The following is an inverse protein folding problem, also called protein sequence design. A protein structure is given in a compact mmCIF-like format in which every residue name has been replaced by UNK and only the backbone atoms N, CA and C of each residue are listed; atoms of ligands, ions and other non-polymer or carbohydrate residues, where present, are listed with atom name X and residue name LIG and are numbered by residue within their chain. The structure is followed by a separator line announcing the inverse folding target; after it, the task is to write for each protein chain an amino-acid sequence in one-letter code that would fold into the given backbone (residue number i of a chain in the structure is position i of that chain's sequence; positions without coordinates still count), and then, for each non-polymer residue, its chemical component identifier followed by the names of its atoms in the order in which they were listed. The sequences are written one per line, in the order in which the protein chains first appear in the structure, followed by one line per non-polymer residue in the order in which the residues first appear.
data_IF_642806633704
#
_entry.id   IF_642806633704
#
_cell.length_a   1.000
_cell.length_b   1.000
_cell.length_c   1.000
_cell.angle_alpha   90.00
_cell.angle_beta   90.00
_cell.angle_gamma   90.00
#
_symmetry.space_group_name_H-M   'P 1'
#
loop_
_entity.id
_entity.type
_entity.pdbx_description
1 polymer ?
#
# COMPACT_ATOMS: atom_id res chain seq x y z
N UNK A 1 -15.78 -42.25 13.86
CA UNK A 1 -14.92 -41.79 14.64
C UNK A 1 -14.19 -40.74 14.43
N UNK A 2 -14.41 -39.43 14.81
CA UNK A 2 -13.83 -38.34 15.03
C UNK A 2 -12.49 -38.02 15.50
N UNK A 3 -11.41 -37.77 14.87
CA UNK A 3 -9.81 -37.67 15.91
C UNK A 3 -10.17 -37.02 16.83
N UNK A 4 -10.09 -37.07 18.13
CA UNK A 4 -10.40 -35.82 19.26
C UNK A 4 -9.36 -35.09 19.36
N UNK A 5 -7.94 -35.23 18.63
CA UNK A 5 -6.63 -34.76 18.50
C UNK A 5 -6.51 -33.63 17.90
N UNK A 6 -7.23 -33.67 16.71
CA UNK A 6 -7.42 -32.47 15.63
C UNK A 6 -8.45 -31.53 16.41
N UNK A 7 -9.20 -31.61 16.72
CA UNK A 7 -10.11 -30.75 17.84
C UNK A 7 -9.30 -30.16 18.72
N UNK A 8 -8.21 -30.27 18.95
CA UNK A 8 -7.62 -30.23 20.22
C UNK A 8 -6.56 -28.79 19.83
N UNK A 9 -6.18 -28.97 18.42
CA UNK A 9 -4.77 -28.32 17.97
C UNK A 9 -5.83 -27.19 16.96
N UNK A 10 -6.94 -27.26 16.57
CA UNK A 10 -7.80 -25.97 16.22
C UNK A 10 -8.08 -25.17 17.20
N UNK A 11 -8.41 -26.00 18.46
CA UNK A 11 -8.57 -24.57 19.61
C UNK A 11 -7.95 -23.94 20.13
N UNK A 12 -6.40 -25.10 20.00
CA UNK A 12 -5.21 -24.32 20.56
C UNK A 12 -4.55 -23.38 19.55
N UNK A 13 -4.51 -23.67 18.23
CA UNK A 13 -4.00 -22.32 17.24
C UNK A 13 -5.42 -21.10 16.94
N UNK A 14 -6.13 -21.26 17.36
CA UNK A 14 -7.46 -20.09 17.70
C UNK A 14 -7.15 -19.35 18.70
N UNK A 15 -6.98 -20.00 20.53
CA UNK A 15 -6.03 -19.27 21.28
C UNK A 15 -5.29 -18.88 21.29
N UNK A 16 -4.11 -19.23 20.24
CA UNK A 16 -3.01 -18.50 20.37
C UNK A 16 -2.77 -16.77 18.94
N UNK A 17 -3.90 -17.21 17.92
CA UNK A 17 -4.16 -15.89 17.48
C UNK A 17 -4.98 -15.04 18.12
N UNK A 18 -5.48 -15.24 19.02
CA UNK A 18 -6.39 -14.46 19.89
C UNK A 18 -5.39 -13.78 21.14
N UNK A 19 -4.59 -14.72 21.34
CA UNK A 19 -3.42 -13.74 22.51
C UNK A 19 -2.49 -13.29 21.71
N UNK A 20 -2.24 -13.35 20.42
CA UNK A 20 -0.74 -12.47 19.54
C UNK A 20 -1.78 -11.28 19.16
N UNK A 21 -2.89 -11.20 18.79
CA UNK A 21 -3.91 -10.21 18.60
C UNK A 21 -4.39 -8.95 19.82
N UNK A 22 -4.52 -9.89 20.81
CA UNK A 22 -4.12 -8.82 22.27
C UNK A 22 -3.31 -8.14 22.79
N UNK A 23 -1.83 -9.48 22.28
CA UNK A 23 -0.66 -8.08 23.13
C UNK A 23 -0.25 -7.50 22.16
N UNK A 24 -0.55 -7.70 21.02
CA UNK A 24 -0.10 -6.55 19.54
C UNK A 24 -1.27 -5.21 20.19
N UNK A 25 -2.39 -5.14 20.70
CA UNK A 25 -3.37 -4.20 20.91
C UNK A 25 -2.96 -4.02 22.04
N UNK A 26 -1.99 -4.30 23.56
CA UNK A 26 -1.39 -3.93 24.61
C UNK A 26 -0.16 -2.72 24.19
N UNK A 27 0.68 -3.61 23.32
CA UNK A 27 1.81 -2.79 22.57
C UNK A 27 1.70 -1.71 22.33
N UNK A 28 0.60 -1.84 21.05
CA UNK A 28 -0.31 -0.36 20.41
C UNK A 28 -0.65 0.55 21.84
N UNK A 29 -0.99 -0.21 22.37
CA UNK A 29 -1.44 0.79 23.77
C UNK A 29 -0.39 1.51 24.41
N UNK A 30 0.43 0.93 24.29
CA UNK A 30 1.89 1.39 25.32
C UNK A 30 2.46 2.61 24.38
N UNK A 31 2.65 2.48 22.89
CA UNK A 31 3.25 2.97 22.38
C UNK A 31 2.61 4.15 21.69
N UNK A 32 1.16 4.01 21.97
CA UNK A 32 -0.13 4.91 22.27
C UNK A 32 0.36 6.37 23.09
N UNK A 33 0.87 5.62 24.69
CA UNK A 33 0.95 6.42 25.55
C UNK A 33 2.07 7.10 25.60
N UNK A 34 3.74 6.81 25.01
CA UNK A 34 4.82 7.27 24.22
C UNK A 34 5.12 8.29 23.65
N UNK A 35 4.02 8.11 22.39
CA UNK A 35 4.70 8.65 21.14
C UNK A 35 3.51 9.88 21.05
N UNK A 36 3.01 10.83 21.79
CA UNK A 36 2.28 11.75 21.95
C UNK A 36 3.26 13.31 21.62
N UNK A 37 3.64 13.09 19.93
CA UNK A 37 4.22 14.13 19.81
C UNK A 37 3.08 15.25 19.47
N UNK A 38 3.62 16.32 20.03
CA UNK A 38 2.87 17.66 20.02
C UNK A 38 2.07 18.28 18.29
N UNK A 39 1.56 17.85 17.46
CA UNK A 39 1.50 17.78 16.53
C UNK A 39 1.14 19.47 15.78
N UNK A 40 0.49 20.11 17.15
CA UNK A 40 -0.19 21.22 16.88
C UNK A 40 0.46 22.81 16.25
N UNK A 41 1.60 22.50 17.22
CA UNK A 41 3.06 23.51 16.84
C UNK A 41 3.98 23.94 16.16
N UNK A 42 4.09 22.15 15.39
CA UNK A 42 5.48 22.20 14.72
C UNK A 42 4.97 22.42 13.39
N UNK A 43 3.95 21.60 12.90
CA UNK A 43 3.57 21.28 11.34
C UNK A 43 2.23 22.02 10.72
N UNK A 44 2.53 23.72 10.70
CA UNK A 44 0.98 24.49 10.19
C UNK A 44 0.71 23.82 9.10
N UNK A 45 1.37 23.77 8.07
CA UNK A 45 0.67 23.09 6.60
C UNK A 45 0.09 21.67 7.05
N UNK A 46 -0.18 20.52 7.58
CA UNK A 46 -0.80 19.89 7.96
C UNK A 46 -2.20 19.95 8.07
N UNK A 47 -2.33 21.25 9.61
CA UNK A 47 -3.66 21.70 9.97
C UNK A 47 -4.20 22.44 8.88
N UNK A 48 -3.78 22.93 7.93
CA UNK A 48 -4.07 23.87 6.74
C UNK A 48 -4.92 22.56 5.40
N UNK A 49 -3.98 21.39 5.34
CA UNK A 49 -4.39 20.29 5.04
C UNK A 49 -5.67 19.56 5.31
N UNK A 50 -5.78 19.25 6.66
CA UNK A 50 -6.52 18.90 7.37
C UNK A 50 -8.16 19.31 7.09
N UNK A 51 -7.73 21.06 7.63
CA UNK A 51 -8.50 22.05 7.74
C UNK A 51 -9.64 22.40 5.95
N UNK A 52 -8.83 22.22 4.99
CA UNK A 52 -8.84 21.59 3.66
C UNK A 52 -9.53 20.61 3.31
N UNK A 53 -9.37 19.22 3.67
CA UNK A 53 -9.94 18.34 3.45
C UNK A 53 -11.16 18.26 4.29
N UNK A 54 -11.10 18.63 5.11
CA UNK A 54 -12.45 19.23 6.15
C UNK A 54 -13.54 19.66 5.56
N UNK A 55 -13.03 20.87 4.88
CA UNK A 55 -13.78 22.35 4.40
C UNK A 55 -14.28 21.75 2.90
N UNK A 56 -13.62 20.98 1.89
CA UNK A 56 -13.83 20.18 0.78
C UNK A 56 -14.59 19.06 0.69
N UNK A 57 -14.63 18.44 2.27
CA UNK A 57 -15.79 17.41 2.14
C UNK A 57 -17.00 17.77 2.91
N UNK A 58 -18.13 18.63 1.90
CA UNK A 58 -19.41 18.54 2.50
C UNK A 58 -20.12 17.60 3.01
N UNK A 59 -19.94 17.69 4.09
CA UNK A 59 -20.86 17.23 5.51
C UNK A 59 -20.54 15.74 5.63
N UNK A 60 -19.72 14.95 6.87
CA UNK A 60 -19.98 13.89 7.64
C UNK A 60 -19.17 14.43 8.89
N UNK A 61 -19.80 14.65 9.83
CA UNK A 61 -19.62 14.30 11.74
C UNK A 61 -18.37 13.80 12.76
N UNK A 62 -17.13 13.76 11.49
CA UNK A 62 -16.03 14.46 12.07
C UNK A 62 -15.65 15.38 12.85
N UNK A 63 -15.52 15.44 14.35
CA UNK A 63 -15.69 16.16 15.14
C UNK A 63 -14.07 16.50 14.60
N UNK A 64 -13.38 17.94 14.71
CA UNK A 64 -12.28 18.31 14.56
C UNK A 64 -11.02 17.38 15.20
N UNK A 65 -11.20 17.19 16.37
CA UNK A 65 -10.40 16.39 17.72
C UNK A 65 -10.33 14.70 16.49
N UNK A 66 -11.09 14.36 16.36
CA UNK A 66 -11.56 12.25 15.79
C UNK A 66 -10.50 13.27 14.59
N UNK A 67 -10.38 13.46 13.83
CA UNK A 67 -9.49 13.74 12.64
C UNK A 67 -8.05 13.79 12.73
N UNK A 68 -8.03 14.71 13.93
CA UNK A 68 -6.69 14.52 14.43
C UNK A 68 -5.95 13.61 14.68
N UNK A 69 -6.92 12.87 15.58
CA UNK A 69 -6.53 11.47 16.26
C UNK A 69 -6.24 10.36 15.10
N UNK A 70 -7.28 10.34 14.44
CA UNK A 70 -6.99 9.38 13.28
C UNK A 70 -5.99 9.87 12.36
N UNK A 71 -5.41 10.72 12.13
CA UNK A 71 -4.15 11.63 11.63
C UNK A 71 -3.03 10.60 12.49
N UNK A 72 -3.13 11.28 13.47
CA UNK A 72 -1.53 10.40 14.17
C UNK A 72 -1.46 8.94 14.28
N UNK A 73 -2.31 8.14 14.41
CA UNK A 73 -2.29 6.96 13.93
C UNK A 73 -2.40 6.44 12.28
N UNK A 74 -3.04 7.26 11.38
CA UNK A 74 -2.10 6.76 10.27
C UNK A 74 -0.31 7.66 10.06
N UNK A 75 -0.27 8.25 10.69
CA UNK A 75 0.94 8.66 10.45
C UNK A 75 2.09 8.07 11.27
N UNK A 76 1.96 7.27 12.29
CA UNK A 76 2.51 6.02 13.19
C UNK A 76 2.41 4.93 12.08
N UNK A 77 1.49 4.81 11.16
CA UNK A 77 1.21 3.21 10.10
C UNK A 77 1.77 3.57 9.47
N UNK A 78 1.93 4.50 8.51
CA UNK A 78 2.37 5.50 7.52
C UNK A 78 3.36 6.24 7.69
N UNK A 79 4.99 6.00 7.88
CA UNK A 79 6.19 6.45 8.17
C UNK A 79 6.80 7.48 6.84
N UNK A 80 6.66 8.64 7.41
CA UNK A 80 6.69 9.86 6.18
C UNK A 80 5.43 10.30 5.48
N UNK A 81 4.54 10.20 6.26
CA UNK A 81 3.00 11.04 5.57
C UNK A 81 3.03 12.60 5.46
N UNK A 82 3.72 12.63 6.47
CA UNK A 82 4.08 14.66 6.16
C UNK A 82 4.21 14.72 4.68
N UNK A 83 5.20 14.10 4.39
CA UNK A 83 5.68 14.20 2.85
C UNK A 83 4.84 14.26 1.50
N UNK A 84 4.22 13.71 1.71
CA UNK A 84 3.26 12.85 0.80
C UNK A 84 1.98 13.70 0.73
N UNK A 85 1.39 13.95 1.87
CA UNK A 85 -0.11 14.28 1.95
C UNK A 85 -0.61 15.59 1.33
N UNK A 86 0.35 16.51 0.86
CA UNK A 86 -0.10 17.36 -0.32
C UNK A 86 0.06 16.89 -1.91
N UNK A 87 0.62 15.82 -1.82
CA UNK A 87 -0.01 15.09 -3.31
C UNK A 87 -0.69 14.24 -3.49
N UNK A 88 -1.90 13.52 -2.32
CA UNK A 88 -2.70 12.53 -2.27
C UNK A 88 -3.67 13.75 -2.63
N UNK A 89 -4.68 12.70 -3.60
CA UNK A 89 -6.19 13.15 -3.78
C UNK A 89 -6.89 13.01 -2.83
N UNK A 90 -7.66 14.49 -2.23
CA UNK A 90 -8.37 14.66 -0.85
C UNK A 90 -9.02 13.56 -0.60
N UNK A 91 -9.69 12.55 -1.64
CA UNK A 91 -10.51 11.61 -1.40
C UNK A 91 -10.13 10.11 -0.56
N UNK A 92 -8.54 9.95 -1.09
CA UNK A 92 -8.24 8.92 -0.91
C UNK A 92 -7.33 9.19 0.66
N UNK A 93 -7.30 10.50 0.87
CA UNK A 93 -7.06 11.26 2.01
C UNK A 93 -7.94 10.71 3.31
N UNK A 94 -9.60 11.03 2.79
CA UNK A 94 -10.86 10.72 3.58
C UNK A 94 -11.35 9.32 3.79
N UNK A 95 -10.82 8.42 2.77
CA UNK A 95 -11.03 7.38 2.93
C UNK A 95 -9.98 5.93 3.97
N UNK A 96 -8.56 7.03 4.08
CA UNK A 96 -7.47 6.50 4.54
C UNK A 96 -7.82 6.94 6.17
N UNK A 97 -8.24 7.92 6.38
CA UNK A 97 -8.94 8.36 7.61
C UNK A 97 -10.27 8.30 8.04
N UNK A 98 -10.76 7.93 7.28
CA UNK A 98 -12.10 6.82 8.21
C UNK A 98 -11.71 5.49 7.96
N UNK A 99 -10.96 4.57 7.62
CA UNK A 99 -10.35 3.22 7.65
C UNK A 99 -8.88 3.12 8.23
N UNK A 100 -8.53 3.81 9.17
CA UNK A 100 -7.10 3.64 9.40
C UNK A 100 -6.62 1.57 10.26
N UNK A 101 -7.84 1.07 10.36
CA UNK A 101 -7.49 -0.51 10.56
C UNK A 101 -7.27 -1.15 9.40
N UNK A 102 -7.79 -0.63 8.39
CA UNK A 102 -8.35 -1.46 6.75
C UNK A 102 -6.70 -1.29 6.15
N UNK A 103 -5.98 0.39 6.21
CA UNK A 103 -5.14 0.78 5.70
C UNK A 103 -3.86 -0.33 6.19
N UNK A 104 -3.64 -0.30 7.90
CA UNK A 104 -3.00 -1.25 8.49
C UNK A 104 -2.74 -2.67 7.78
N UNK A 105 -3.82 -3.75 7.74
CA UNK A 105 -4.32 -4.22 7.60
C UNK A 105 -3.97 -4.59 5.79
N UNK A 106 -4.50 -3.82 5.04
CA UNK A 106 -3.23 -3.68 3.87
C UNK A 106 -1.79 -3.72 3.56
N UNK A 107 -1.50 -2.94 4.42
CA UNK A 107 0.07 -3.19 4.63
C UNK A 107 0.69 -3.93 5.13
N UNK A 108 -0.12 -4.72 5.94
CA UNK A 108 0.46 -6.05 6.23
C UNK A 108 0.48 -7.02 5.02
N UNK A 109 -0.67 -7.04 4.56
CA UNK A 109 -0.78 -7.62 2.99
C UNK A 109 -0.36 -7.94 1.99
N UNK A 110 0.46 -6.52 1.78
CA UNK A 110 0.94 -5.87 1.15
C UNK A 110 2.44 -7.08 1.42
N UNK A 111 3.44 -6.46 2.45
CA UNK A 111 3.98 -7.46 3.12
C UNK A 111 4.47 -8.54 2.88
N UNK A 112 3.27 -8.93 3.18
CA UNK A 112 3.09 -10.53 3.48
C UNK A 112 3.22 -11.28 1.65
N UNK A 113 2.67 -10.60 0.55
CA UNK A 113 2.92 -10.31 -0.93
C UNK A 113 3.83 -10.82 -1.63
N UNK A 114 4.58 -8.95 -0.67
CA UNK A 114 5.96 -8.58 -1.64
C UNK A 114 6.96 -9.00 -0.41
N UNK A 115 7.64 -9.62 -0.08
CA UNK A 115 8.65 -9.78 1.06
C UNK A 115 9.65 -9.62 0.69
N UNK A 116 10.23 -9.06 -0.52
CA UNK A 116 11.71 -8.55 -1.02
C UNK A 116 10.78 -7.02 -1.20
N UNK A 117 9.76 -6.89 -1.39
CA UNK A 117 9.82 -5.31 -1.60
C UNK A 117 9.90 -4.63 -0.31
N UNK A 118 10.17 -3.00 -0.31
CA UNK A 118 9.90 -2.14 0.20
C UNK A 118 8.13 -1.80 0.65
N UNK A 119 7.43 -1.87 1.23
CA UNK A 119 5.74 -1.57 1.38
C UNK A 119 6.06 -0.09 1.81
N UNK A 120 6.85 0.34 2.70
CA UNK A 120 7.04 1.84 2.80
C UNK A 120 7.23 2.43 1.56
N UNK A 121 8.11 2.16 1.28
CA UNK A 121 8.84 3.58 0.07
C UNK A 121 7.79 2.88 -1.52
N UNK A 122 7.45 1.53 -1.52
CA UNK A 122 5.99 2.04 -2.23
C UNK A 122 4.81 2.62 -1.82
N UNK A 123 4.47 2.18 -1.43
CA UNK A 123 2.91 3.01 -0.58
C UNK A 123 3.37 4.92 -0.68
N UNK A 124 4.51 5.08 -0.39
CA UNK A 124 5.55 6.70 -0.15
C UNK A 124 5.01 7.08 -1.78
N UNK A 125 5.49 6.14 -2.41
CA UNK A 125 5.40 6.44 -4.46
C UNK A 125 4.03 6.53 -4.90
N UNK A 126 3.21 5.11 -4.34
CA UNK A 126 2.18 5.58 -4.97
C UNK A 126 1.06 4.54 -3.57
N UNK A 127 1.04 5.88 -3.13
CA UNK A 127 -0.37 5.66 -1.91
C UNK A 127 -1.62 5.11 -2.45
N UNK A 128 -2.19 5.53 -3.35
CA UNK A 128 -3.31 4.95 -4.13
C UNK A 128 -3.71 3.58 -4.13
N UNK A 129 -2.42 2.71 -4.00
CA UNK A 129 -2.04 1.07 -3.52
C UNK A 129 -3.39 0.98 -2.48
N UNK A 130 -3.78 1.83 -1.17
CA UNK A 130 -4.39 1.21 -0.51
C UNK A 130 -5.79 1.78 -0.59
N UNK A 131 -6.08 2.29 -1.71
CA UNK A 131 -7.47 2.42 -2.36
C UNK A 131 -8.10 0.98 -2.20
N UNK A 132 -9.60 0.80 -1.87
CA UNK A 132 -10.04 -0.22 -2.40
C UNK A 132 -9.83 -0.94 -3.56
N UNK A 133 -10.45 0.09 -4.67
CA UNK A 133 -9.89 -0.29 -6.07
C UNK A 133 -8.88 -1.16 -6.36
N UNK A 134 -7.95 -0.16 -6.42
CA UNK A 134 -6.16 -0.65 -6.61
C UNK A 134 -6.35 -1.99 -6.11
N UNK A 135 -5.96 -1.86 -4.60
CA UNK A 135 -5.51 -2.97 -3.55
C UNK A 135 -6.47 -4.51 -4.42
N UNK A 136 -7.91 -4.56 -4.66
CA UNK A 136 -8.19 -5.41 -5.15
C UNK A 136 -7.74 -5.71 -6.44
N UNK A 137 -7.25 -5.06 -7.37
CA UNK A 137 -6.15 -5.51 -8.43
C UNK A 137 -5.18 -5.93 -8.47
N UNK A 138 -4.16 -6.16 -6.42
CA UNK A 138 -2.37 -6.17 -6.61
C UNK A 138 -2.32 -7.59 -7.08
N UNK A 139 -3.09 -8.50 -6.31
CA UNK A 139 -3.32 -9.92 -5.99
C UNK A 139 -3.23 -10.56 -7.42
N UNK A 140 -4.00 -10.18 -8.55
CA UNK A 140 -4.05 -10.47 -10.25
C UNK A 140 -2.80 -9.51 -10.71
N UNK A 141 -2.27 -8.26 -9.97
CA UNK A 141 -0.88 -8.00 -11.23
C UNK A 141 0.23 -8.52 -10.36
N UNK A 142 0.66 -9.56 -9.01
CA UNK A 142 1.87 -10.28 -8.85
C UNK A 142 1.36 -11.35 -9.58
N UNK A 143 0.73 -12.10 -9.65
CA UNK A 143 0.19 -13.32 -10.45
C UNK A 143 0.85 -13.03 -12.12
N UNK A 144 0.56 -12.07 -12.65
CA UNK A 144 1.18 -11.50 -14.05
C UNK A 144 2.66 -11.49 -14.01
N UNK A 145 3.14 -10.81 -12.84
CA UNK A 145 4.63 -10.66 -12.42
C UNK A 145 5.25 -12.03 -12.56
N UNK A 146 4.67 -12.61 -11.78
CA UNK A 146 5.44 -13.97 -11.52
C UNK A 146 4.94 -15.23 -12.78
N UNK A 147 4.42 -14.77 -13.70
CA UNK A 147 3.90 -15.71 -15.10
C UNK A 147 5.03 -15.17 -15.49
N UNK A 148 5.77 -13.54 -15.71
CA UNK A 148 6.64 -13.39 -16.95
C UNK A 148 7.78 -12.85 -16.68
N UNK A 149 8.30 -12.45 -15.08
CA UNK A 149 9.80 -12.76 -14.75
C UNK A 149 9.70 -13.91 -13.52
N UNK A 150 8.84 -14.67 -13.19
CA UNK A 150 9.25 -16.12 -11.82
C UNK A 150 9.16 -15.83 -11.05
N UNK A 151 10.14 -15.86 -10.26
CA UNK A 151 9.85 -15.39 -8.76
C UNK A 151 9.82 -14.28 -8.52
N UNK A 152 9.44 -13.94 -6.92
CA UNK A 152 9.21 -12.43 -6.32
C UNK A 152 10.01 -11.62 -6.22
N UNK A 153 11.53 -12.30 -5.97
CA UNK A 153 12.97 -11.64 -5.81
C UNK A 153 12.94 -10.88 -7.39
N UNK A 154 12.83 -11.64 -8.39
CA UNK A 154 13.12 -10.85 -10.07
C UNK A 154 12.55 -9.65 -10.19
N UNK A 155 11.11 -9.76 -9.94
CA UNK A 155 10.53 -8.52 -9.87
C UNK A 155 10.36 -7.44 -9.48
N UNK A 156 11.08 -8.08 -7.75
CA UNK A 156 10.99 -7.05 -6.86
C UNK A 156 11.26 -5.24 -6.85
N UNK A 157 12.70 -5.36 -7.45
CA UNK A 157 12.95 -4.12 -7.58
C UNK A 157 12.13 -3.23 -8.58
N UNK A 158 11.86 -3.98 -10.08
CA UNK A 158 10.94 -3.38 -10.74
C UNK A 158 9.40 -3.04 -10.45
N UNK A 159 8.82 -3.43 -9.13
CA UNK A 159 7.81 -3.09 -8.71
C UNK A 159 8.02 -1.98 -7.58
N UNK A 160 9.50 -1.76 -7.15
CA UNK A 160 9.71 -1.00 -5.76
C UNK A 160 10.19 0.46 -6.59
N UNK A 161 10.74 0.32 -7.86
CA UNK A 161 10.47 1.91 -8.99
C UNK A 161 9.35 2.19 -9.34
N UNK A 162 8.88 0.93 -10.12
CA UNK A 162 7.43 1.37 -10.80
C UNK A 162 5.68 0.46 -10.06
N UNK A 163 5.82 1.53 -9.31
CA UNK A 163 4.42 0.57 -8.13
C UNK A 163 3.16 0.26 -9.15
N UNK A 164 3.01 1.15 -10.40
CA UNK A 164 1.98 0.73 -11.07
C UNK A 164 2.27 -0.27 -11.92
N UNK A 165 2.91 -1.32 -11.87
CA UNK A 165 3.19 -2.61 -12.03
C UNK A 165 2.26 -3.49 -12.04
N UNK A 166 1.97 -3.32 -10.57
CA UNK A 166 1.12 -3.93 -9.94
C UNK A 166 -0.36 -3.92 -10.54
N UNK A 167 -0.88 -2.92 -10.80
CA UNK A 167 -1.86 -2.63 -11.54
C UNK A 167 -2.16 -2.60 -13.24
N UNK A 168 -1.29 -3.06 -13.72
CA UNK A 168 -1.18 -2.96 -15.03
C UNK A 168 -0.72 -4.59 -15.81
N UNK A 169 -1.25 -5.09 -16.94
CA UNK A 169 -1.08 -5.90 -17.72
C UNK A 169 0.93 -6.34 -18.35
N UNK A 170 1.16 -6.94 -17.36
CA UNK A 170 2.98 -7.25 -17.63
C UNK A 170 3.11 -7.40 -19.01
N UNK A 171 2.49 -8.54 -19.15
CA UNK A 171 2.42 -9.54 -20.60
C UNK A 171 2.13 -8.57 -21.86
N UNK A 172 1.14 -7.62 -21.85
CA UNK A 172 0.90 -6.53 -22.56
C UNK A 172 1.98 -5.69 -22.72
N UNK A 173 2.38 -4.84 -21.85
CA UNK A 173 3.34 -4.65 -22.08
C UNK A 173 4.78 -4.85 -22.51
N UNK A 174 5.57 -6.15 -22.34
CA UNK A 174 6.43 -6.67 -22.71
C UNK A 174 6.20 -7.01 -24.77
N UNK A 175 5.03 -7.55 -24.63
CA UNK A 175 4.70 -7.85 -26.25
C UNK A 175 4.82 -6.43 -26.59
N UNK A 176 4.36 -5.45 -26.32
CA UNK A 176 4.03 -3.80 -26.99
C UNK A 176 5.97 -3.43 -27.02
N UNK A 177 6.37 -3.94 -25.95
CA UNK A 177 8.12 -3.57 -26.06
C UNK A 177 8.82 -3.97 -27.21
N UNK A 178 8.55 -5.88 -27.44
CA UNK A 178 9.08 -6.73 -28.19
C UNK A 178 8.09 -6.02 -29.87
N UNK A 179 7.33 -5.41 -29.74
CA UNK A 179 6.38 -4.63 -30.99
C UNK A 179 7.52 -3.51 -31.41
N UNK A 180 7.98 -2.79 -30.27
CA UNK A 180 8.64 -1.77 -30.50
C UNK A 180 9.99 -1.50 -30.92
N UNK A 181 10.56 -2.95 -30.63
CA UNK A 181 11.68 -3.10 -30.72
C UNK A 181 11.84 -3.78 -32.18
N UNK A 182 10.75 -4.99 -32.64
CA UNK A 182 10.74 -5.91 -33.79
C UNK A 182 11.52 -6.85 -33.63
N UNK A 183 12.37 -7.37 -32.37
CA UNK A 183 12.74 -8.46 -31.80
C UNK A 183 11.75 -8.72 -30.25
N UNK A 184 12.16 -10.48 -30.77
CA UNK A 184 11.95 -10.83 -28.90
C UNK A 184 12.70 -10.80 -28.14
N UNK A 185 12.15 -10.08 -26.45
CA UNK A 185 12.94 -9.53 -25.96
C UNK A 185 12.95 -10.88 -24.49
N UNK A 186 13.81 -11.06 -23.87
CA UNK A 186 13.95 -12.18 -22.57
C UNK A 186 13.61 -11.14 -21.59
N UNK A 187 12.54 -11.28 -20.39
CA UNK A 187 12.26 -10.66 -19.52
C UNK A 187 13.43 -10.15 -18.73
N UNK A 188 14.85 -11.32 -18.36
CA UNK A 188 15.96 -11.27 -18.21
C UNK A 188 16.34 -9.74 -18.45
N UNK A 189 16.44 -9.44 -19.35
CA UNK A 189 16.84 -8.16 -20.43
C UNK A 189 16.27 -6.95 -19.58
N UNK A 190 14.81 -7.11 -19.66
CA UNK A 190 14.05 -6.00 -18.65
C UNK A 190 14.01 -5.75 -17.10
N UNK A 191 14.63 -7.07 -16.69
CA UNK A 191 15.07 -7.34 -15.21
C UNK A 191 16.65 -6.49 -15.33
N UNK A 192 17.16 -6.35 -15.89
CA UNK A 192 18.36 -5.27 -15.75
C UNK A 192 18.14 -4.38 -16.30
N UNK A 193 17.29 -3.86 -16.96
CA UNK A 193 16.91 -2.09 -17.07
C UNK A 193 15.10 -2.28 -17.29
N UNK A 194 15.01 -2.50 -15.95
CA UNK A 194 13.59 -1.92 -15.80
C UNK A 194 12.67 -0.73 -16.37
N UNK A 195 13.70 0.56 -16.69
CA UNK A 195 13.31 1.70 -17.74
C UNK A 195 12.97 1.31 -18.84
N UNK A 196 13.20 0.07 -19.70
CA UNK A 196 12.52 -0.02 -20.94
C UNK A 196 11.16 -0.32 -20.99
N UNK A 197 10.30 -0.82 -19.50
CA UNK A 197 9.04 -0.89 -19.61
C UNK A 197 8.27 0.22 -19.64
N UNK A 198 9.04 1.86 -18.80
CA UNK A 198 8.59 2.80 -19.17
C UNK A 198 8.13 3.32 -20.26
N UNK A 199 8.87 3.16 -21.39
CA UNK A 199 9.19 3.64 -22.43
C UNK A 199 7.71 3.13 -23.23
N UNK A 200 7.49 2.29 -22.36
CA UNK A 200 5.98 1.58 -23.65
C UNK A 200 4.95 2.46 -22.66
N UNK A 201 4.87 2.32 -21.31
CA UNK A 201 4.27 2.31 -20.98
C UNK A 201 3.42 4.14 -20.47
N UNK A 202 4.58 4.99 -20.39
CA UNK A 202 4.56 6.35 -20.93
C UNK A 202 4.03 6.79 -22.32
N UNK A 203 3.63 5.92 -23.07
CA UNK A 203 3.11 6.04 -24.24
C UNK A 203 1.51 5.69 -24.34
N UNK A 204 0.89 5.09 -23.38
CA UNK A 204 -0.07 5.24 -22.67
C UNK A 204 -0.99 6.49 -22.33
N UNK A 205 -0.41 6.96 -21.55
CA UNK A 205 -0.69 8.42 -20.40
C UNK A 205 -0.37 9.69 -21.08
N UNK A 206 0.51 9.80 -22.75
CA UNK A 206 0.82 11.32 -23.09
C UNK A 206 -0.89 11.65 -23.55
N UNK A 207 -1.84 10.71 -23.89
CA UNK A 207 -3.22 11.22 -24.30
C UNK A 207 -4.10 11.58 -23.20
N UNK A 208 -4.17 11.67 -21.76
CA UNK A 208 -4.82 11.91 -20.85
C UNK A 208 -4.55 12.65 -19.37
N UNK A 209 -3.53 13.17 -19.58
CA UNK A 209 -3.56 14.08 -18.23
C UNK A 209 -3.87 15.77 -19.22
#
# INVERSE_FOLDING_TARGET
MGDPDAEKLAAALTSAEKKAGQQAKEAWSLMRRTSRVKLTKDKPRVLTEIARIAGASRAASLKQSDSAEKFQELACILPGLDSWIGRVKPQLLEELLSDTAGAASKLVQLQHQLPHVDVCKLIKSRPSLLSQDEFAMVPRGIGKLELVFGEPAAYAKIVQMFPSMLLVDAEELLAKLQQQLGFDIDAHVVLQDPSLLMSVADNRNLSIW
#
